data_IF_528234975474
#
_entry.id   IF_528234975474
#
_cell.length_a   1.000
_cell.length_b   1.000
_cell.length_c   1.000
_cell.angle_alpha   90.00
_cell.angle_beta   90.00
_cell.angle_gamma   90.00
#
_symmetry.space_group_name_H-M   'P 1'
#
loop_
_entity.id
_entity.type
_entity.pdbx_description
1 polymer ?
#
# COMPACT_ATOMS: atom_id res chain seq x y z
N UNK A 1 -8.17 5.91 11.41
CA UNK A 1 -7.95 4.59 10.39
C UNK A 1 -8.52 4.80 8.76
N UNK A 2 -8.11 5.01 8.24
CA UNK A 2 -9.23 5.23 7.03
C UNK A 2 -10.47 3.78 6.54
N UNK A 3 -11.56 4.36 7.14
CA UNK A 3 -12.42 2.86 6.86
C UNK A 3 -13.08 3.51 6.06
N UNK A 4 -13.10 4.36 4.80
CA UNK A 4 -13.85 5.33 4.50
C UNK A 4 -14.24 4.40 3.38
N UNK A 5 -15.65 3.58 2.75
CA UNK A 5 -15.82 2.61 1.63
C UNK A 5 -15.47 3.20 0.34
N UNK A 6 -15.55 4.68 0.17
CA UNK A 6 -15.06 4.91 -0.83
C UNK A 6 -13.77 5.26 -1.66
N UNK A 7 -12.47 4.80 0.08
CA UNK A 7 -11.24 4.85 -1.00
C UNK A 7 -11.25 3.77 -1.71
N UNK A 8 -10.71 3.92 -2.83
CA UNK A 8 -10.24 2.45 -3.87
C UNK A 8 -8.92 2.26 -2.97
N UNK A 9 -7.62 2.40 -2.82
CA UNK A 9 -6.54 2.44 -2.65
C UNK A 9 -6.32 2.37 -0.88
N UNK A 10 -6.94 1.75 -0.07
CA UNK A 10 -6.97 1.64 1.69
C UNK A 10 -5.90 1.19 1.93
N UNK A 11 -4.94 0.50 1.16
CA UNK A 11 -4.08 -0.35 1.67
C UNK A 11 -2.56 0.49 1.53
N UNK A 12 -1.79 1.34 2.76
CA UNK A 12 -0.73 2.14 2.70
C UNK A 12 0.96 0.62 2.81
N UNK A 13 1.69 0.46 2.11
CA UNK A 13 2.58 -0.56 2.10
C UNK A 13 4.24 0.68 2.08
N UNK A 14 5.10 -0.07 2.82
CA UNK A 14 6.40 0.72 3.32
C UNK A 14 7.38 0.02 2.55
N UNK A 15 8.22 0.05 1.71
CA UNK A 15 9.26 -0.67 1.21
C UNK A 15 10.56 -0.28 1.90
N UNK A 16 11.45 -1.09 2.09
CA UNK A 16 12.59 -0.68 2.41
C UNK A 16 13.57 -0.16 1.40
N UNK A 17 13.78 -0.11 -0.02
CA UNK A 17 14.07 0.33 -1.18
C UNK A 17 13.23 1.45 -1.66
N UNK A 18 14.00 2.44 -2.32
CA UNK A 18 13.40 3.62 -2.33
C UNK A 18 12.55 3.29 -3.79
N UNK A 19 11.76 4.17 -4.68
CA UNK A 19 11.09 3.77 -6.31
C UNK A 19 12.65 5.01 -6.69
N UNK A 20 12.24 5.46 -7.85
CA UNK A 20 13.22 6.43 -9.39
C UNK A 20 12.52 8.02 -8.44
N UNK A 21 11.73 8.07 -7.87
CA UNK A 21 11.23 9.36 -7.35
C UNK A 21 11.55 9.50 -5.80
N UNK A 22 12.54 8.79 -5.34
CA UNK A 22 13.07 8.72 -4.29
C UNK A 22 11.52 8.45 -2.84
N UNK A 23 10.64 8.04 -3.49
CA UNK A 23 9.60 7.27 -2.28
C UNK A 23 9.15 5.38 -2.14
N UNK A 24 9.33 5.82 -0.93
CA UNK A 24 9.15 4.49 0.08
C UNK A 24 8.22 4.06 0.15
N UNK A 25 6.72 4.60 -0.27
CA UNK A 25 5.58 4.20 0.46
C UNK A 25 4.85 4.26 -0.75
N UNK A 26 3.67 3.51 -0.79
CA UNK A 26 2.52 3.20 -1.91
C UNK A 26 0.97 2.70 -1.61
N UNK A 27 -0.11 2.98 -1.86
CA UNK A 27 -0.78 2.64 -1.43
C UNK A 27 -1.76 1.87 -2.94
N UNK A 28 -2.25 0.46 -2.28
CA UNK A 28 -3.02 -0.30 -3.04
C UNK A 28 -4.29 -0.64 -2.44
N UNK A 29 -4.65 -1.32 -3.95
CA UNK A 29 -6.24 -1.97 -3.56
C UNK A 29 -5.54 -3.20 -2.62
N UNK A 30 -7.22 -3.75 -2.09
CA UNK A 30 -7.12 -5.20 -1.67
C UNK A 30 -7.18 -6.25 -2.05
N UNK A 31 -6.90 -6.45 -3.74
CA UNK A 31 -7.12 -7.45 -4.42
C UNK A 31 -5.54 -7.30 -5.29
N UNK A 32 -4.96 -6.02 -5.06
CA UNK A 32 -3.84 -5.68 -5.11
C UNK A 32 -2.51 -6.33 -4.64
N UNK A 33 -2.42 -6.65 -3.47
CA UNK A 33 -2.10 -7.43 -2.07
C UNK A 33 -1.98 -8.87 -1.64
N UNK A 34 -0.97 -9.30 -1.67
CA UNK A 34 -0.94 -10.88 -0.65
C UNK A 34 -0.13 -10.90 -0.10
N UNK A 35 -0.35 -11.37 1.63
CA UNK A 35 -0.06 -11.37 2.82
C UNK A 35 0.87 -12.54 2.25
N UNK A 36 2.21 -12.45 2.67
CA UNK A 36 3.43 -13.50 2.84
C UNK A 36 3.10 -13.48 4.43
N UNK A 37 3.70 -14.73 4.75
CA UNK A 37 3.75 -14.66 6.20
C UNK A 37 4.60 -14.13 6.89
N UNK A 38 4.73 -13.64 8.26
CA UNK A 38 5.28 -13.09 9.00
C UNK A 38 6.50 -14.07 9.33
#
# INVERSE_FOLDING_TARGET
>A
GDQDPKTRYPVVVRFAKVNYANISTNNYALDEVEEVAA
#
